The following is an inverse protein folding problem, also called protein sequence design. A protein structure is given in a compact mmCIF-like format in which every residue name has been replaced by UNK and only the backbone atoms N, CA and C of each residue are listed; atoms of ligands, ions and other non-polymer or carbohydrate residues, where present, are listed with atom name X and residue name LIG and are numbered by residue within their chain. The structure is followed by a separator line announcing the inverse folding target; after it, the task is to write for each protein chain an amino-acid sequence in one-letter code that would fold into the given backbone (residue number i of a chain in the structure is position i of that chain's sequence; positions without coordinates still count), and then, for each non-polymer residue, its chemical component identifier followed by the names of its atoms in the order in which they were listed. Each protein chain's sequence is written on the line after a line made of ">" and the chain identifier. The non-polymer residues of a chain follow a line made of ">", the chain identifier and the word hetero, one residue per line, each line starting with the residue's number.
data_IF_336413490726
#
_entry.id   IF_336413490726
#
_cell.length_a   1.000
_cell.length_b   1.000
_cell.length_c   1.000
_cell.angle_alpha   90.00
_cell.angle_beta   90.00
_cell.angle_gamma   90.00
#
_symmetry.space_group_name_H-M   'P 1'
#
loop_
_entity.id
_entity.type
_entity.pdbx_description
1 polymer ?
#
# COMPACT_ATOMS: atom_id res chain seq x y z
N UNK A 1 -13.09 0.10 10.68
CA UNK A 1 -12.11 -0.68 12.01
C UNK A 1 -10.73 -0.42 11.43
N UNK A 2 -9.71 0.04 11.02
CA UNK A 2 -8.59 -0.35 10.53
C UNK A 2 -7.62 -1.66 11.10
N UNK A 3 -7.52 -2.38 9.82
CA UNK A 3 -7.03 -3.71 10.16
C UNK A 3 -5.71 -3.93 11.42
N UNK A 4 -4.98 -2.99 12.45
CA UNK A 4 -4.30 -2.80 13.02
C UNK A 4 -4.05 -4.13 14.41
N UNK A 5 -3.20 -4.82 14.12
CA UNK A 5 -2.96 -5.59 15.43
C UNK A 5 -2.09 -4.90 16.45
N UNK A 6 -1.68 -5.44 17.60
CA UNK A 6 -0.71 -5.04 18.58
C UNK A 6 0.41 -4.52 18.09
N UNK A 7 1.09 -3.83 18.38
CA UNK A 7 2.72 -3.50 17.93
C UNK A 7 2.45 -3.00 16.39
N UNK A 8 1.80 -2.64 16.08
CA UNK A 8 1.57 -1.47 14.99
C UNK A 8 0.82 -0.44 15.07
N UNK A 9 1.75 0.60 14.14
CA UNK A 9 1.75 2.23 14.56
C UNK A 9 1.33 2.67 13.44
N UNK A 10 0.22 3.76 13.57
CA UNK A 10 0.10 4.33 12.19
C UNK A 10 0.61 5.52 12.68
N UNK A 11 1.52 6.79 12.06
CA UNK A 11 1.06 8.18 11.53
C UNK A 11 0.78 9.12 10.40
N UNK A 12 -0.64 9.58 10.51
CA UNK A 12 -1.16 10.15 9.49
C UNK A 12 -0.47 11.80 9.07
N UNK A 13 -0.11 11.52 7.80
CA UNK A 13 0.81 13.04 7.97
C UNK A 13 -0.47 13.58 6.88
N UNK A 14 -0.15 15.55 7.00
CA UNK A 14 -0.69 16.32 5.52
C UNK A 14 -0.10 15.26 3.85
N UNK A 15 -0.58 15.81 3.42
CA UNK A 15 -0.05 15.51 1.83
C UNK A 15 0.18 16.73 1.50
N UNK A 16 0.32 17.75 2.18
CA UNK A 16 1.15 18.75 1.89
C UNK A 16 2.67 19.03 3.10
N UNK A 17 2.63 18.00 3.64
CA UNK A 17 3.72 17.81 4.52
C UNK A 17 5.34 17.95 3.65
N UNK A 18 5.99 18.85 3.53
CA UNK A 18 7.33 18.74 2.37
C UNK A 18 8.15 17.74 2.32
N UNK A 19 8.39 17.01 2.96
CA UNK A 19 9.15 15.53 2.56
C UNK A 19 8.14 14.35 2.37
N UNK A 20 7.16 14.57 2.33
CA UNK A 20 6.13 13.75 1.81
C UNK A 20 5.60 14.50 -0.10
N UNK A 21 5.77 15.69 -0.03
CA UNK A 21 4.70 15.76 -1.12
C UNK A 21 6.58 15.98 -2.17
N UNK A 22 7.33 16.19 -1.68
CA UNK A 22 8.60 16.04 -2.49
C UNK A 22 8.68 14.14 -2.92
N UNK A 23 8.51 13.40 -2.05
CA UNK A 23 8.37 11.97 -2.27
C UNK A 23 7.59 12.19 -3.38
N UNK A 24 6.31 12.45 -3.16
CA UNK A 24 5.17 12.16 -4.29
C UNK A 24 5.45 13.18 -5.75
N UNK A 25 6.49 13.59 -5.55
CA UNK A 25 6.80 14.55 -7.04
C UNK A 25 8.02 13.81 -7.70
N UNK A 26 8.21 12.73 -7.04
CA UNK A 26 9.85 12.36 -7.64
C UNK A 26 9.69 11.65 -8.86
N UNK A 27 10.83 11.70 -9.40
CA UNK A 27 11.08 11.74 -10.90
C UNK A 27 10.68 10.12 -11.19
N UNK A 28 10.92 9.21 -10.19
CA UNK A 28 10.91 7.98 -10.77
C UNK A 28 8.71 7.91 -10.25
N UNK A 29 8.72 8.70 -9.44
CA UNK A 29 7.50 7.88 -9.05
C UNK A 29 6.02 8.44 -9.83
N UNK A 30 5.98 9.99 -10.65
CA UNK A 30 5.04 10.50 -11.19
C UNK A 30 5.19 10.03 -12.46
N UNK A 31 6.27 9.20 -13.60
CA UNK A 31 5.41 8.69 -14.71
C UNK A 31 4.88 7.79 -14.54
N UNK A 32 4.73 7.07 -13.62
CA UNK A 32 4.26 5.61 -13.26
C UNK A 32 2.49 6.07 -12.66
N UNK A 33 2.42 6.65 -11.87
CA UNK A 33 1.31 7.33 -11.28
C UNK A 33 0.32 8.04 -12.37
N UNK A 34 1.06 8.89 -13.26
CA UNK A 34 0.60 9.49 -14.45
C UNK A 34 0.29 8.38 -15.63
N UNK A 35 0.86 7.31 -15.83
CA UNK A 35 0.49 6.09 -16.50
C UNK A 35 -0.94 5.73 -16.03
N UNK A 36 -1.00 5.48 -15.02
CA UNK A 36 -1.93 4.11 -14.03
C UNK A 36 -3.41 5.23 -13.97
N UNK A 37 -3.27 6.13 -13.32
CA UNK A 37 -4.03 7.65 -13.33
C UNK A 37 -4.81 8.61 -13.90
N UNK A 38 -3.98 8.95 -14.86
CA UNK A 38 -4.12 9.44 -16.16
C UNK A 38 -3.36 10.74 -15.39
N UNK A 39 -3.58 12.12 -16.11
CA UNK A 39 -2.59 13.66 -15.81
C UNK A 39 -3.67 14.08 -14.50
N UNK A 40 -4.78 13.90 -14.52
CA UNK A 40 -5.54 14.41 -13.03
C UNK A 40 -5.69 13.08 -11.94
N UNK A 41 -4.41 13.42 -11.48
CA UNK A 41 -4.69 12.80 -9.65
C UNK A 41 -4.08 13.66 -9.15
N UNK A 42 -4.15 13.00 -7.66
CA UNK A 42 -3.85 14.12 -6.23
C UNK A 42 -3.10 12.64 -5.28
N UNK A 43 -2.50 13.38 -4.53
CA UNK A 43 -1.67 12.97 -2.98
C UNK A 43 -2.83 12.63 -2.27
N UNK A 44 -3.65 11.15 -1.86
CA UNK A 44 -4.90 11.42 -1.44
C UNK A 44 -4.60 11.30 0.13
N UNK A 45 -3.80 10.36 0.55
CA UNK A 45 -3.13 10.29 1.78
C UNK A 45 -1.55 10.04 2.12
N UNK A 46 -0.97 10.36 3.13
CA UNK A 46 0.36 10.12 3.42
C UNK A 46 1.05 9.66 4.67
N UNK A 47 2.06 9.18 4.98
CA UNK A 47 1.95 8.92 6.34
C UNK A 47 3.34 7.94 6.61
N UNK A 48 3.45 7.20 7.86
CA UNK A 48 4.02 6.40 8.52
C UNK A 48 3.51 4.91 8.76
N UNK A 49 3.47 4.09 8.34
CA UNK A 49 3.41 2.49 9.73
C UNK A 49 4.66 2.18 9.79
N UNK A 50 4.68 2.19 11.19
CA UNK A 50 5.47 1.35 11.99
C UNK A 50 5.11 -0.06 12.81
N UNK A 51 5.97 -1.41 12.15
CA UNK A 51 5.79 -2.52 13.07
C UNK A 51 7.12 -3.02 13.72
N UNK A 52 6.42 -2.88 14.87
CA UNK A 52 7.35 -2.62 16.12
C UNK A 52 7.74 -4.49 16.22
N UNK A 53 8.77 -5.07 16.81
CA UNK A 53 9.09 -6.25 17.23
C UNK A 53 7.85 -6.91 18.35
N UNK A 54 7.98 -8.19 17.71
CA UNK A 54 6.73 -8.93 18.06
C UNK A 54 4.99 -8.51 17.53
N UNK A 55 5.14 -8.20 16.53
CA UNK A 55 4.07 -6.95 15.78
C UNK A 55 3.61 -8.57 15.09
N UNK A 56 2.23 -8.89 15.10
CA UNK A 56 1.49 -9.93 13.97
C UNK A 56 1.31 -10.00 12.76
N UNK A 57 0.87 -10.82 12.32
CA UNK A 57 0.34 -10.37 11.01
C UNK A 57 -0.98 -10.52 11.08
N UNK A 58 -1.07 -9.20 10.00
CA UNK A 58 -2.26 -8.52 9.80
C UNK A 58 -3.38 -9.08 9.25
N UNK A 59 -4.75 -9.27 9.25
CA UNK A 59 -5.30 -9.76 8.45
C UNK A 59 -5.30 -9.92 6.87
N UNK A 60 -5.77 -10.81 5.72
CA UNK A 60 -5.46 -10.72 4.43
C UNK A 60 -6.67 -9.35 4.20
N UNK A 61 -6.44 -8.38 3.58
CA UNK A 61 -6.99 -7.48 3.31
C UNK A 61 -6.68 -6.69 1.46
N UNK A 62 -8.14 -5.79 1.07
CA UNK A 62 -8.06 -4.69 0.45
C UNK A 62 -8.53 -3.46 1.14
N UNK A 63 -7.63 -2.90 0.76
CA UNK A 63 -7.61 -1.26 1.21
C UNK A 63 -8.88 -0.31 0.43
N UNK A 64 -9.26 -0.66 -0.51
CA UNK A 64 -10.55 0.05 -1.23
C UNK A 64 -11.45 -1.31 -1.97
N UNK A 65 -12.31 -1.15 -1.85
CA UNK A 65 -13.70 -1.73 -2.43
C UNK A 65 -13.18 -1.85 -4.44
N UNK A 66 -14.19 -2.88 -4.81
CA UNK A 66 -13.96 -2.38 -6.48
C UNK A 66 -15.45 -1.67 -6.73
N UNK A 67 -15.00 -0.44 -6.99
CA UNK A 67 -16.13 0.64 -7.25
C UNK A 67 -17.85 0.47 -7.90
N UNK A 68 -17.11 -0.73 -9.16
CA UNK A 68 -18.74 -0.98 -9.89
C UNK A 68 -18.83 -2.83 -9.85
N UNK A 69 -20.02 -3.38 -9.84
CA UNK A 69 -20.25 -4.48 -9.35
C UNK A 69 -20.31 -5.28 -11.23
N UNK A 70 -19.22 -4.97 -12.00
CA UNK A 70 -19.00 -5.32 -13.41
C UNK A 70 -17.77 -6.56 -13.57
N UNK A 71 -18.54 -7.38 -14.69
CA UNK A 71 -17.44 -8.61 -14.90
C UNK A 71 -15.90 -7.73 -15.34
N UNK A 72 -16.25 -6.83 -15.95
CA UNK A 72 -14.78 -6.57 -16.56
C UNK A 72 -13.90 -5.85 -15.83
N UNK A 73 -12.29 -6.26 -15.57
CA UNK A 73 -11.56 -5.92 -14.63
C UNK A 73 -11.30 -3.90 -15.17
N UNK A 74 -11.72 -3.20 -14.71
CA UNK A 74 -11.16 -1.81 -14.49
C UNK A 74 -10.03 -1.28 -14.39
N UNK A 75 -9.72 -0.26 -15.02
CA UNK A 75 -8.11 0.70 -14.50
C UNK A 75 -8.40 0.84 -12.97
N UNK A 76 -7.41 1.25 -12.33
CA UNK A 76 -7.23 1.68 -10.97
C UNK A 76 -8.07 2.86 -10.95
N UNK A 77 -8.19 3.04 -9.71
CA UNK A 77 -9.13 4.53 -9.36
C UNK A 77 -7.84 4.51 -8.00
N UNK A 78 -7.37 4.34 -7.62
CA UNK A 78 -6.53 4.57 -6.95
C UNK A 78 -4.76 3.56 -6.85
N UNK A 79 -3.85 4.03 -6.33
CA UNK A 79 -2.58 3.58 -5.83
C UNK A 79 -1.73 3.69 -4.77
N UNK A 80 -1.36 2.67 -4.31
CA UNK A 80 -0.80 2.52 -2.83
C UNK A 80 0.77 2.64 -2.97
N UNK A 81 1.39 3.22 -2.51
CA UNK A 81 3.23 3.18 -3.08
C UNK A 81 3.53 3.16 -0.99
N UNK A 82 4.59 1.71 -0.99
CA UNK A 82 5.27 1.83 0.12
C UNK A 82 6.71 2.36 0.09
N UNK A 83 7.20 3.26 0.90
CA UNK A 83 8.55 2.94 0.75
C UNK A 83 9.50 2.91 1.92
N UNK A 84 10.35 1.94 2.02
CA UNK A 84 10.57 1.32 3.40
C UNK A 84 11.89 2.31 3.95
N UNK A 85 11.92 2.37 5.08
CA UNK A 85 12.89 3.29 5.85
C UNK A 85 13.83 2.44 6.04
N UNK A 86 13.72 0.77 6.15
CA UNK A 86 14.02 0.07 6.57
C UNK A 86 14.81 -1.28 5.83
N UNK A 87 15.63 -1.86 5.75
CA UNK A 87 15.74 -3.31 4.70
C UNK A 87 14.52 -4.45 5.11
N UNK A 88 13.80 -4.54 3.72
CA UNK A 88 12.76 -5.45 4.00
C UNK A 88 13.39 -6.85 3.72
N UNK A 89 13.11 -7.71 5.23
CA UNK A 89 13.35 -8.93 4.51
C UNK A 89 12.61 -9.69 5.26
N UNK A 90 12.66 -11.43 5.34
CA UNK A 90 11.50 -12.29 5.84
C UNK A 90 11.12 -12.38 7.16
N UNK A 91 12.21 -12.16 8.03
CA UNK A 91 12.20 -12.18 9.27
C UNK A 91 11.33 -10.65 9.84
N UNK A 92 11.70 -9.47 9.45
CA UNK A 92 10.85 -8.48 9.55
C UNK A 92 9.27 -8.34 9.08
N UNK A 93 8.89 -9.46 8.79
CA UNK A 93 7.66 -9.16 8.36
C UNK A 93 7.50 -8.43 6.93
N UNK A 94 8.04 -8.33 5.85
CA UNK A 94 7.15 -7.33 4.77
C UNK A 94 5.85 -7.76 4.22
N UNK A 95 5.14 -6.35 3.51
CA UNK A 95 4.45 -6.76 3.07
C UNK A 95 4.18 -7.70 2.15
N UNK A 96 2.89 -8.83 2.44
CA UNK A 96 3.10 -9.83 1.71
C UNK A 96 1.36 -9.75 0.21
N UNK A 97 1.47 -9.93 -0.49
CA UNK A 97 0.60 -10.18 -1.61
C UNK A 97 0.02 -10.91 -2.42
N UNK A 98 -1.21 -11.13 -2.10
CA UNK A 98 -1.75 -12.28 -3.61
C UNK A 98 -2.12 -12.01 -4.77
N UNK A 99 -0.81 -11.90 -5.56
CA UNK A 99 -0.96 -12.08 -6.66
C UNK A 99 -1.96 -11.66 -7.81
N UNK A 100 -2.42 -11.38 -8.55
CA UNK A 100 -3.44 -10.82 -9.68
C UNK A 100 -4.64 -10.89 -8.71
N UNK A 101 -4.99 -10.90 -7.08
CA UNK A 101 -6.64 -10.22 -6.74
C UNK A 101 -7.10 -9.32 -6.92
N UNK A 102 -6.42 -8.14 -7.30
CA UNK A 102 -6.67 -7.24 -7.83
C UNK A 102 -7.92 -7.04 -8.99
N UNK A 103 -7.73 -8.04 -9.48
CA UNK A 103 -8.34 -8.68 -10.92
C UNK A 103 -9.78 -9.73 -10.05
N UNK A 104 -11.52 -9.03 -9.75
CA UNK A 104 -12.14 -9.82 -9.09
C UNK A 104 -12.34 -11.13 -9.88
N UNK A 105 -12.25 -11.81 -10.88
CA UNK A 105 -12.54 -13.01 -11.32
C UNK A 105 -11.27 -13.90 -10.73
N UNK A 106 -10.06 -13.24 -10.61
CA UNK A 106 -9.05 -14.25 -9.71
C UNK A 106 -9.16 -14.55 -8.36
N UNK A 107 -10.70 -14.06 -7.73
CA UNK A 107 -10.69 -14.47 -6.42
C UNK A 107 -10.79 -15.36 -5.81
N UNK A 108 -11.39 -16.54 -6.59
CA UNK A 108 -11.64 -17.73 -6.59
C UNK A 108 -10.45 -18.92 -6.40
N UNK A 109 -9.78 -18.49 -7.44
CA UNK A 109 -8.01 -18.96 -7.62
C UNK A 109 -7.25 -19.14 -6.56
N UNK A 110 -6.79 -20.50 -6.62
CA UNK A 110 -5.63 -20.78 -5.40
C UNK A 110 -4.33 -19.01 -5.80
N UNK A 111 -4.21 -18.51 -4.85
CA UNK A 111 -3.44 -17.37 -4.85
C UNK A 111 -2.20 -17.74 -5.29
N UNK A 112 -0.98 -17.05 -6.04
CA UNK A 112 -0.29 -17.10 -5.48
C UNK A 112 0.75 -15.89 -4.87
N UNK A 113 1.77 -16.32 -4.22
CA UNK A 113 1.95 -14.71 -3.03
C UNK A 113 3.41 -14.75 -3.50
N UNK A 114 3.43 -13.29 -2.94
CA UNK A 114 5.25 -12.36 -3.26
C UNK A 114 4.73 -11.57 -2.01
N UNK A 115 6.17 -11.91 -1.32
CA UNK A 115 6.76 -10.82 -0.38
C UNK A 115 7.65 -9.69 -0.75
N UNK A 116 7.40 -8.26 -0.42
CA UNK A 116 8.05 -7.20 -0.84
C UNK A 116 9.27 -7.11 -0.03
N UNK A 117 10.26 -8.05 -0.56
CA UNK A 117 11.54 -8.24 -0.10
C UNK A 117 12.56 -6.78 -0.65
N UNK A 118 12.97 -6.09 -0.11
CA UNK A 118 13.68 -4.78 -0.70
C UNK A 118 14.28 -3.64 0.09
N UNK A 119 15.66 -3.47 -0.77
CA UNK A 119 16.43 -2.38 0.62
C UNK A 119 15.19 -0.64 0.78
N UNK A 120 15.67 -0.02 1.64
CA UNK A 120 15.38 0.83 2.08
C UNK A 120 15.12 1.74 0.79
N UNK A 121 14.57 2.90 0.55
CA UNK A 121 14.20 3.97 -0.43
C UNK A 121 13.89 3.05 -1.76
N UNK A 122 13.73 1.77 -1.99
CA UNK A 122 12.93 0.92 -2.80
C UNK A 122 11.31 1.44 -2.95
N UNK A 123 10.30 1.57 -4.05
CA UNK A 123 9.37 1.66 -4.04
C UNK A 123 8.40 0.57 -4.43
N UNK A 124 7.27 0.05 -3.42
CA UNK A 124 6.81 -1.23 -3.50
C UNK A 124 5.16 -0.14 -4.06
N UNK A 125 5.03 -0.49 -5.15
CA UNK A 125 3.87 0.13 -5.34
C UNK A 125 2.52 -1.05 -6.31
N UNK A 126 1.35 -1.11 -5.81
CA UNK A 126 0.19 -1.82 -5.79
C UNK A 126 -1.12 -1.44 -6.28
N UNK A 127 -1.94 -1.62 -6.80
CA UNK A 127 -3.01 -1.70 -6.62
C UNK A 127 -4.21 -2.01 -5.38
N UNK A 128 -4.50 -1.02 -4.77
CA UNK A 128 -4.88 -0.66 -3.56
C UNK A 128 -6.56 -2.09 -3.52
N UNK A 129 -6.88 -2.92 -4.54
CA UNK A 129 -7.77 -3.71 -4.63
C UNK A 129 -7.32 -4.80 -4.71
N UNK A 130 -5.64 -5.17 -4.58
CA UNK A 130 -5.03 -6.13 -4.28
C UNK A 130 -4.74 -7.01 -2.75
N UNK A 131 -5.60 -8.09 -2.65
CA UNK A 131 -4.98 -8.83 -1.33
C UNK A 131 -4.23 -8.58 -0.65
N UNK A 132 -3.78 -8.27 0.11
CA UNK A 132 -2.52 -8.06 0.88
C UNK A 132 -2.68 -7.99 2.43
N UNK A 133 -1.32 -7.86 2.65
CA UNK A 133 -1.11 -8.02 4.46
C UNK A 133 0.41 -7.51 4.86
N UNK A 134 0.34 -6.72 5.96
CA UNK A 134 1.29 -6.47 6.71
C UNK A 134 1.84 -7.69 7.43
N UNK A 135 2.90 -8.51 6.93
CA UNK A 135 3.68 -9.80 7.75
C UNK A 135 3.85 -9.44 9.37
N UNK A 136 3.79 -10.82 9.86
CA UNK A 136 4.34 -10.62 11.53
C UNK A 136 6.44 -10.32 11.53
N UNK A 137 6.32 -9.19 12.44
CA UNK A 137 7.86 -8.64 12.78
C UNK A 137 8.23 -9.38 13.64
N UNK A 138 9.31 -10.61 13.50
CA UNK A 138 9.92 -11.33 14.38
C UNK A 138 11.30 -10.73 14.73
N UNK A 139 11.71 -10.13 14.20
CA UNK A 139 12.84 -9.19 14.19
C UNK A 139 13.15 -8.29 15.67
N UNK A 140 13.76 -7.77 16.45
CA UNK A 140 14.41 -7.48 17.31
C UNK A 140 14.53 -5.54 16.97
N UNK A 141 13.96 -5.34 15.80
CA UNK A 141 14.14 -4.05 15.46
C UNK A 141 12.37 -3.80 14.80
N UNK A 142 12.30 -2.44 14.96
CA UNK A 142 11.37 -1.66 14.00
C UNK A 142 11.33 -1.77 12.66
N UNK A 143 10.15 -2.12 11.81
CA UNK A 143 10.37 -2.34 10.02
C UNK A 143 9.58 -0.64 10.39
N UNK A 144 9.48 0.48 9.59
CA UNK A 144 8.74 2.16 9.83
C UNK A 144 8.84 1.37 7.56
N UNK A 145 7.43 2.13 7.58
CA UNK A 145 7.47 2.25 5.46
C UNK A 145 6.72 3.36 5.81
N UNK A 146 7.14 4.40 4.78
CA UNK A 146 6.20 5.76 4.71
C UNK A 146 5.09 4.66 3.74
N UNK A 147 4.05 5.15 3.73
CA UNK A 147 3.16 5.06 2.54
C UNK A 147 2.44 5.91 1.90
N UNK A 148 2.10 6.64 0.77
CA UNK A 148 1.45 7.57 -0.32
C UNK A 148 0.27 6.71 -0.95
N UNK A 149 -0.69 7.52 -0.91
CA UNK A 149 -1.75 6.77 -2.09
C UNK A 149 -1.90 8.08 -2.81
N UNK A 150 -2.59 7.59 -3.86
CA UNK A 150 -2.66 8.70 -5.22
C UNK A 150 -3.93 8.25 -5.71
N UNK A 151 -4.85 9.23 -5.51
CA UNK A 151 -6.34 8.97 -6.30
C UNK A 151 -6.54 9.40 -7.60
N UNK A 152 -7.24 9.04 -8.16
CA UNK A 152 -7.98 9.88 -9.35
C UNK A 152 -8.76 11.14 -8.97
N UNK A 153 -8.75 12.12 -9.31
CA UNK A 153 -9.40 13.55 -9.14
C UNK A 153 -11.08 13.48 -8.81
N UNK A 154 -11.80 12.28 -9.44
CA UNK A 154 -13.23 11.90 -8.95
C UNK A 154 -13.22 11.05 -8.05
N UNK A 155 -12.07 10.01 -7.24
CA UNK A 155 -12.35 9.25 -6.41
C UNK A 155 -11.56 10.05 -5.05
N UNK A 156 -12.79 9.35 -3.97
CA UNK A 156 -11.89 10.20 -3.06
C UNK A 156 -12.64 8.51 -1.73
N UNK A 157 -11.22 7.68 -0.90
CA UNK A 157 -11.98 7.18 0.15
C UNK A 157 -12.29 7.83 1.33
N UNK A 158 -13.97 6.84 1.17
CA UNK A 158 -14.70 7.55 2.63
C UNK A 158 -14.48 6.15 3.11
N UNK A 159 -14.12 5.02 3.07
CA UNK A 159 -13.95 3.46 4.05
C UNK A 159 -12.30 4.34 5.27
N UNK A 160 -11.81 4.59 4.32
CA UNK A 160 -10.51 4.90 5.76
C UNK A 160 -10.27 6.22 5.69
N UNK A 161 -10.90 6.86 6.48
CA UNK A 161 -11.25 8.44 6.43
C UNK A 161 -9.66 8.61 7.31
#
# INVERSE_FOLDING_TARGET
>A
MQNRRAHRWEHVHSPDDPPLAELAAHETLVPVVRALLGPKHYLEKAGLVVSHSGADAQRWHMDTPHLFACGTHLPPHSLSVFVPLCELHPANGPTEYQLATHMKANLVLKPRYALASCPPGSLVMYDPRIMHRGGPNQSDAERPLVYLTFSRIWYRDTLNP
#
